data_IF_151727115949
#
_entry.id   IF_151727115949
#
_cell.length_a   1.000
_cell.length_b   1.000
_cell.length_c   1.000
_cell.angle_alpha   90.00
_cell.angle_beta   90.00
_cell.angle_gamma   90.00
#
_symmetry.space_group_name_H-M   'P 1'
#
loop_
_entity.id
_entity.type
_entity.pdbx_description
1 polymer ?
#
# COMPACT_ATOMS: atom_id res chain seq x y z
N UNK A 1 12.49 3.97 10.79
CA UNK A 1 12.95 2.80 12.00
C UNK A 1 12.02 1.38 12.05
N UNK A 2 12.90 0.75 12.21
CA UNK A 2 12.83 -0.85 12.09
C UNK A 2 12.45 -1.38 13.76
N UNK A 3 11.18 -2.28 13.88
CA UNK A 3 11.33 -2.74 15.83
C UNK A 3 10.98 -3.84 15.55
N UNK A 4 11.63 -4.90 15.96
CA UNK A 4 11.04 -6.18 16.64
C UNK A 4 10.20 -6.51 17.58
N UNK A 5 9.23 -6.97 17.76
CA UNK A 5 8.55 -6.97 18.65
C UNK A 5 7.98 -8.47 18.52
N UNK A 6 8.97 -9.10 20.09
CA UNK A 6 9.05 -10.55 20.50
C UNK A 6 10.07 -11.40 19.22
N UNK A 7 9.07 -12.33 18.71
CA UNK A 7 9.45 -12.98 18.03
C UNK A 7 8.88 -12.85 16.12
N UNK A 8 8.21 -11.67 16.19
CA UNK A 8 7.60 -11.09 14.90
C UNK A 8 8.99 -9.90 14.68
N UNK A 9 9.33 -10.21 13.47
CA UNK A 9 10.29 -9.17 12.91
C UNK A 9 10.22 -8.89 11.73
N UNK A 10 10.62 -7.82 11.35
CA UNK A 10 10.56 -7.11 9.44
C UNK A 10 11.50 -7.71 9.08
N UNK A 11 11.41 -8.29 7.45
CA UNK A 11 11.92 -8.72 6.54
C UNK A 11 12.32 -7.81 5.73
N UNK A 12 13.28 -7.97 4.81
CA UNK A 12 13.45 -8.02 3.66
C UNK A 12 13.75 -8.73 2.79
N UNK A 13 13.35 -8.51 1.27
CA UNK A 13 13.41 -9.80 0.57
C UNK A 13 14.27 -9.71 -0.51
N UNK A 14 14.82 -8.40 -0.67
CA UNK A 14 15.63 -7.33 -1.45
C UNK A 14 15.91 -5.57 -1.39
N UNK A 15 16.52 -5.39 -2.25
CA UNK A 15 16.77 -3.70 -2.10
C UNK A 15 15.34 -3.35 -2.50
N UNK A 16 15.45 -2.39 -0.65
CA UNK A 16 14.19 -1.52 -0.63
C UNK A 16 14.36 -0.06 -0.14
N UNK A 17 14.03 0.59 0.56
CA UNK A 17 13.91 1.89 1.05
C UNK A 17 12.70 2.72 1.93
N UNK A 18 12.85 2.65 3.59
CA UNK A 18 12.25 3.13 4.27
C UNK A 18 12.86 4.41 4.88
N UNK A 19 11.95 5.26 4.72
CA UNK A 19 12.25 6.65 4.84
C UNK A 19 12.79 6.70 6.89
N UNK A 20 13.89 7.65 6.99
CA UNK A 20 14.30 7.69 8.81
C UNK A 20 13.38 7.34 9.60
N UNK A 21 12.42 8.32 9.50
CA UNK A 21 10.91 8.48 10.29
C UNK A 21 9.80 7.67 10.27
N UNK A 22 9.61 6.80 9.13
CA UNK A 22 8.98 5.50 8.86
C UNK A 22 9.13 4.57 10.14
N UNK A 23 8.11 4.04 10.41
CA UNK A 23 7.97 2.98 11.39
C UNK A 23 7.45 1.71 10.83
N UNK A 24 8.34 0.86 11.03
CA UNK A 24 7.80 -0.87 10.64
C UNK A 24 8.36 -1.74 12.33
N UNK A 25 7.05 -2.02 12.38
CA UNK A 25 7.11 -3.03 13.23
C UNK A 25 6.46 -4.28 13.32
N UNK A 26 7.10 -5.15 14.07
CA UNK A 26 6.42 -7.03 14.00
C UNK A 26 6.32 -7.61 12.70
N UNK A 27 6.12 -8.31 12.55
CA UNK A 27 5.73 -9.36 11.11
C UNK A 27 4.75 -8.29 9.86
N UNK A 28 6.27 -7.51 9.54
CA UNK A 28 6.10 -6.88 8.00
C UNK A 28 7.16 -7.31 7.14
N UNK A 29 6.78 -7.84 5.94
CA UNK A 29 7.62 -7.85 4.70
C UNK A 29 7.76 -7.54 3.81
N UNK A 30 8.74 -6.60 3.19
CA UNK A 30 9.20 -5.52 2.11
C UNK A 30 9.73 -6.21 0.99
N UNK A 31 9.03 -6.20 -0.05
CA UNK A 31 9.54 -7.26 -1.35
C UNK A 31 10.58 -6.10 -2.01
N UNK A 32 11.12 -6.53 -3.06
CA UNK A 32 12.08 -5.85 -3.72
C UNK A 32 11.87 -4.35 -4.32
N UNK A 33 12.53 -3.53 -4.78
CA UNK A 33 12.14 -2.28 -4.94
C UNK A 33 10.66 -2.12 -4.55
N UNK A 34 10.45 -2.01 -3.19
CA UNK A 34 9.21 -1.23 -2.44
C UNK A 34 9.71 -0.44 -1.77
N UNK A 35 8.97 0.82 -1.30
CA UNK A 35 9.35 1.58 -0.75
C UNK A 35 8.14 2.16 0.46
N UNK A 36 8.70 2.93 2.11
CA UNK A 36 7.99 3.08 3.08
C UNK A 36 8.58 4.49 2.87
N UNK A 37 7.37 5.85 2.90
CA UNK A 37 7.40 7.19 2.72
C UNK A 37 7.57 7.44 4.13
N UNK A 38 7.47 9.23 4.20
CA UNK A 38 7.47 9.75 5.63
C UNK A 38 6.74 9.76 6.29
N UNK A 39 6.82 9.58 7.12
CA UNK A 39 6.06 9.37 9.06
C UNK A 39 4.62 8.01 8.89
N UNK A 40 5.16 7.52 7.40
CA UNK A 40 4.14 5.83 7.40
C UNK A 40 4.45 5.06 8.42
N UNK A 41 3.64 4.25 9.07
CA UNK A 41 3.88 3.81 9.93
C UNK A 41 2.91 1.93 9.72
N UNK A 42 3.60 1.06 9.82
CA UNK A 42 3.03 -0.56 9.26
C UNK A 42 3.56 -1.23 10.53
N UNK A 43 2.71 -1.54 11.22
CA UNK A 43 2.44 -2.28 12.46
C UNK A 43 1.87 -3.96 12.20
N UNK A 44 2.54 -4.74 12.22
CA UNK A 44 2.09 -6.22 11.81
C UNK A 44 2.65 -6.91 13.05
N UNK A 45 1.55 -6.66 14.49
CA UNK A 45 1.79 -6.99 15.70
C UNK A 45 0.73 -8.39 15.77
N UNK A 46 -0.03 -7.96 14.94
CA UNK A 46 -1.18 -9.09 15.05
C UNK A 46 -1.48 -10.10 13.79
N UNK A 47 -1.25 -9.77 12.29
CA UNK A 47 -0.83 -10.65 11.67
C UNK A 47 0.01 -10.09 10.96
N UNK A 48 0.48 -10.83 9.20
CA UNK A 48 1.41 -10.38 8.91
C UNK A 48 0.64 -9.07 7.79
N UNK A 49 2.10 -7.93 7.27
CA UNK A 49 2.02 -6.84 6.59
C UNK A 49 3.13 -7.30 5.13
N UNK A 50 2.71 -7.89 4.11
CA UNK A 50 2.96 -7.93 2.91
C UNK A 50 2.51 -6.91 2.04
N UNK A 51 4.22 -5.92 1.72
CA UNK A 51 4.35 -4.59 0.71
C UNK A 51 4.77 -5.60 -0.44
N UNK A 52 4.30 -6.13 -1.84
CA UNK A 52 4.71 -6.53 -2.83
C UNK A 52 6.20 -5.85 -3.33
N UNK A 53 6.50 -6.38 -4.69
CA UNK A 53 7.36 -5.78 -5.51
C UNK A 53 7.04 -4.27 -6.17
N UNK A 54 7.89 -3.41 -6.22
CA UNK A 54 7.68 -2.44 -6.92
C UNK A 54 6.59 -1.33 -5.92
N UNK A 55 6.27 -1.74 -5.25
CA UNK A 55 5.16 -1.05 -4.37
C UNK A 55 5.42 -0.01 -3.63
N UNK A 56 4.78 1.01 -3.19
CA UNK A 56 5.02 2.22 -2.24
C UNK A 56 3.83 2.41 -1.32
N UNK A 57 3.92 2.84 -0.22
CA UNK A 57 3.52 3.54 1.18
C UNK A 57 3.71 5.27 1.14
N UNK A 58 3.15 5.98 0.72
CA UNK A 58 3.11 7.03 1.25
C UNK A 58 3.40 8.27 2.16
N UNK A 59 3.37 9.23 2.40
CA UNK A 59 3.99 9.71 3.75
C UNK A 59 2.87 9.42 4.64
N UNK A 60 2.65 9.65 5.79
CA UNK A 60 1.18 9.72 6.80
C UNK A 60 0.59 8.47 6.38
N UNK A 61 0.76 7.66 5.76
CA UNK A 61 -0.05 6.46 5.77
C UNK A 61 0.06 5.14 6.87
N UNK A 62 -0.89 4.31 7.27
CA UNK A 62 -0.91 4.10 8.45
C UNK A 62 -1.58 2.36 7.51
N UNK A 63 -0.92 1.36 7.96
CA UNK A 63 -1.23 0.17 7.75
C UNK A 63 -1.24 -0.68 8.78
N UNK A 64 -2.42 -1.38 9.17
CA UNK A 64 -1.92 -2.54 10.53
C UNK A 64 -3.56 -3.89 9.94
N UNK A 65 -3.19 -4.39 11.43
CA UNK A 65 -4.13 -5.75 10.96
C UNK A 65 -5.04 -6.42 12.24
N UNK A 66 -6.05 -7.14 11.86
CA UNK A 66 -6.61 -7.66 13.06
C UNK A 66 -7.03 -8.97 12.81
N UNK A 67 -6.66 -9.90 13.97
CA UNK A 67 -6.62 -11.51 14.20
C UNK A 67 -7.52 -12.46 12.96
N UNK A 68 -6.79 -12.88 11.98
CA UNK A 68 -7.41 -13.92 10.90
C UNK A 68 -7.61 -12.61 9.58
N UNK A 69 -7.05 -11.30 9.79
CA UNK A 69 -7.24 -10.46 8.84
C UNK A 69 -5.34 -9.96 8.43
N UNK A 70 -4.98 -10.44 7.82
CA UNK A 70 -3.51 -10.07 7.08
C UNK A 70 -3.35 -9.18 6.13
N UNK A 71 -3.11 -8.39 5.70
CA UNK A 71 -2.58 -7.40 4.64
C UNK A 71 -1.66 -7.62 3.60
N UNK A 72 -2.45 -7.78 2.52
CA UNK A 72 -1.31 -8.19 1.52
C UNK A 72 -1.44 -7.24 0.21
N UNK A 73 -0.34 -6.52 0.12
CA UNK A 73 -0.36 -5.38 -0.95
C UNK A 73 0.41 -6.30 -2.19
N UNK A 74 -0.28 -6.43 -3.54
CA UNK A 74 0.72 -6.79 -4.60
C UNK A 74 1.53 -6.18 -5.38
N UNK A 75 2.03 -6.60 -6.49
CA UNK A 75 3.40 -5.29 -7.18
C UNK A 75 2.84 -4.18 -7.62
N UNK A 76 3.80 -3.37 -8.06
CA UNK A 76 3.61 -1.95 -8.62
C UNK A 76 2.28 -0.96 -8.00
N UNK A 77 1.94 -1.18 -6.54
CA UNK A 77 1.14 -0.93 -6.04
C UNK A 77 1.40 0.75 -5.34
N UNK A 78 0.53 1.61 -5.76
CA UNK A 78 0.95 2.97 -5.05
C UNK A 78 -0.61 3.01 -4.20
N UNK A 79 0.33 3.50 -3.00
CA UNK A 79 -0.80 3.77 -1.76
C UNK A 79 -0.50 5.35 -1.69
N UNK A 80 -1.38 6.29 -1.72
CA UNK A 80 -1.24 7.57 -1.76
C UNK A 80 -1.04 7.80 -0.34
N UNK A 81 -0.34 9.20 -0.05
CA UNK A 81 -0.23 10.03 1.53
C UNK A 81 -1.79 9.87 2.25
N UNK A 82 -1.37 9.65 3.17
CA UNK A 82 -2.59 9.69 4.68
C UNK A 82 -3.78 8.36 4.22
N UNK A 83 -3.51 7.34 3.55
CA UNK A 83 -4.33 5.83 3.38
C UNK A 83 -4.03 5.71 4.85
N UNK A 84 -5.36 4.83 5.15
CA UNK A 84 -5.68 3.97 5.84
C UNK A 84 -5.91 2.57 5.42
N UNK A 85 -5.20 1.60 5.86
CA UNK A 85 -5.46 0.24 5.40
C UNK A 85 -5.46 -0.78 6.41
N UNK A 86 -6.58 -1.64 6.64
CA UNK A 86 -6.40 -2.28 7.66
C UNK A 86 -7.34 -4.07 7.23
N UNK A 87 -6.20 -4.83 7.50
CA UNK A 87 -6.61 -6.31 7.19
C UNK A 87 -7.35 -6.88 5.84
N UNK A 88 -6.61 -6.28 4.66
CA UNK A 88 -7.26 -5.71 3.68
C UNK A 88 -6.08 -6.36 2.38
N UNK A 89 -6.57 -6.78 0.98
CA UNK A 89 -5.70 -7.02 -0.10
C UNK A 89 -5.92 -6.41 -1.06
N UNK A 90 -4.77 -6.05 -1.79
CA UNK A 90 -4.55 -4.83 -2.85
C UNK A 90 -4.29 -5.83 -3.93
N UNK A 91 -4.52 -6.13 -4.83
CA UNK A 91 -3.78 -6.66 -6.12
C UNK A 91 -2.81 -5.92 -6.92
N UNK A 92 -2.11 -6.46 -7.88
CA UNK A 92 -1.48 -5.68 -8.59
C UNK A 92 -1.74 -4.11 -9.52
N UNK A 93 -1.06 -3.47 -9.52
CA UNK A 93 -0.72 -2.41 -10.48
C UNK A 93 -2.01 -1.11 -9.96
N UNK A 94 -2.38 -1.63 -9.13
CA UNK A 94 -3.41 -0.30 -8.14
C UNK A 94 -3.06 0.53 -7.25
N UNK A 95 -4.07 1.84 -7.37
CA UNK A 95 -3.81 3.04 -6.51
C UNK A 95 -4.86 3.34 -5.75
N UNK A 96 -4.38 3.14 -4.51
CA UNK A 96 -5.37 3.67 -3.85
C UNK A 96 -4.81 5.63 -3.36
N UNK A 97 -5.83 6.22 -4.03
CA UNK A 97 -6.04 7.71 -3.58
C UNK A 97 -5.65 8.06 -2.19
N UNK A 98 -5.35 9.33 -2.34
CA UNK A 98 -4.60 10.22 -1.14
C UNK A 98 -5.90 10.25 -0.17
N UNK A 99 -5.64 9.77 1.29
CA UNK A 99 -6.52 9.65 2.48
C UNK A 99 -7.41 8.84 2.60
N UNK A 100 -8.02 7.62 1.39
CA UNK A 100 -8.56 6.99 1.18
C UNK A 100 -8.69 5.35 2.55
N UNK A 101 -9.38 5.02 2.98
CA UNK A 101 -9.72 3.77 3.74
C UNK A 101 -10.23 2.91 3.23
N UNK A 102 -9.73 1.50 3.41
CA UNK A 102 -10.08 0.56 3.20
C UNK A 102 -10.07 -0.63 4.40
N UNK A 103 -10.94 -1.31 4.87
CA UNK A 103 -11.48 -1.76 5.79
C UNK A 103 -10.68 -3.60 6.02
N UNK A 104 -11.06 -4.05 6.76
CA UNK A 104 -11.25 -5.72 6.85
C UNK A 104 -11.69 -6.59 5.85
N UNK A 105 -10.87 -7.16 5.40
CA UNK A 105 -11.28 -8.69 4.09
C UNK A 105 -11.79 -7.78 2.44
N UNK A 106 -12.13 -6.12 2.63
CA UNK A 106 -12.34 -5.97 1.44
C UNK A 106 -10.95 -5.84 0.11
N UNK A 107 -11.47 -6.41 -0.56
CA UNK A 107 -10.58 -6.91 -2.02
C UNK A 107 -10.61 -6.18 -3.01
N UNK A 108 -9.08 -5.46 -3.50
CA UNK A 108 -9.30 -4.44 -4.36
C UNK A 108 -8.72 -5.41 -5.63
N UNK A 109 -9.50 -5.67 -6.81
CA UNK A 109 -8.94 -6.20 -7.64
C UNK A 109 -7.73 -5.66 -8.72
N UNK A 110 -7.34 -5.78 -9.93
CA UNK A 110 -5.84 -5.31 -10.47
C UNK A 110 -6.09 -4.72 -11.09
N UNK A 111 -5.11 -3.25 -11.42
CA UNK A 111 -5.22 -2.49 -12.00
C UNK A 111 -6.77 -1.32 -11.56
N UNK A 112 -7.16 -1.20 -10.18
CA UNK A 112 -8.02 -0.33 -9.91
C UNK A 112 -7.52 0.98 -9.37
N UNK A 113 -8.50 1.77 -9.64
CA UNK A 113 -8.13 2.95 -8.90
C UNK A 113 -9.44 3.29 -7.79
N UNK A 114 -8.71 3.79 -6.75
CA UNK A 114 -9.49 3.93 -5.37
C UNK A 114 -9.34 5.60 -5.40
N UNK A 115 -10.16 6.38 -5.47
CA UNK A 115 -10.52 8.09 -5.60
C UNK A 115 -9.81 8.39 -4.39
N UNK A 116 -9.05 9.53 -4.36
CA UNK A 116 -8.97 10.33 -3.01
C UNK A 116 -9.98 10.04 -1.92
N UNK A 117 -10.17 10.12 -0.65
CA UNK A 117 -11.15 10.24 0.44
C UNK A 117 -11.97 8.56 0.54
N UNK A 118 -11.80 7.74 -0.57
CA UNK A 118 -12.73 6.97 -0.73
C UNK A 118 -13.11 5.87 0.41
N UNK A 119 -14.28 5.07 1.27
CA UNK A 119 -14.12 4.37 2.09
C UNK A 119 -14.19 3.19 1.42
N UNK A 120 -13.56 1.98 1.57
CA UNK A 120 -13.72 0.73 1.18
C UNK A 120 -14.17 0.36 1.96
N UNK A 121 -15.41 -0.35 2.41
CA UNK A 121 -16.24 -0.73 3.55
C UNK A 121 -15.63 -2.36 3.86
N UNK A 122 -15.64 -3.02 5.10
CA UNK A 122 -15.91 -4.44 5.34
C UNK A 122 -16.06 -5.23 4.06
N UNK A 123 -15.45 -5.95 3.97
CA UNK A 123 -15.95 -7.38 3.54
C UNK A 123 -16.08 -6.87 1.70
N UNK A 124 -16.03 -5.95 1.52
CA UNK A 124 -15.93 -4.94 0.19
C UNK A 124 -15.12 -6.14 -1.41
N UNK A 125 -15.77 -6.61 -2.32
CA UNK A 125 -14.92 -6.71 -3.47
C UNK A 125 -15.09 -6.09 -4.29
N UNK A 126 -13.91 -5.56 -4.90
CA UNK A 126 -14.10 -4.03 -6.07
C UNK A 126 -13.30 -4.94 -7.35
N UNK A 127 -14.00 -5.35 -8.47
CA UNK A 127 -13.44 -5.87 -9.45
C UNK A 127 -12.73 -5.37 -10.00
N UNK A 128 -11.12 -5.99 -10.92
CA UNK A 128 -10.47 -5.56 -11.53
C UNK A 128 -10.73 -4.39 -12.75
N UNK A 129 -9.83 -3.25 -13.00
CA UNK A 129 -10.14 -2.34 -13.40
C UNK A 129 -11.07 -1.26 -13.35
N UNK A 130 -11.59 -1.15 -11.88
CA UNK A 130 -12.37 -0.47 -11.14
C UNK A 130 -12.00 1.22 -11.05
N UNK A 131 -12.87 2.14 -11.62
CA UNK A 131 -12.86 3.13 -11.17
C UNK A 131 -13.76 3.47 -9.77
N UNK A 132 -13.31 3.69 -8.78
CA UNK A 132 -14.05 3.42 -7.39
C UNK A 132 -13.49 5.06 -6.65
N UNK A 133 -14.88 6.03 -6.51
CA UNK A 133 -14.92 7.20 -5.51
C UNK A 133 -16.14 7.23 -4.55
N UNK A 134 -15.72 7.59 -3.82
CA UNK A 134 -17.00 7.98 -2.52
C UNK A 134 -17.13 7.53 -1.30
N UNK A 135 -18.15 7.55 -0.33
CA UNK A 135 -17.74 7.46 1.26
C UNK A 135 -19.03 7.14 1.46
N UNK A 136 -19.78 6.12 1.36
CA UNK A 136 -19.08 4.81 0.94
C UNK A 136 -18.46 4.25 -0.74
N UNK A 137 -17.41 3.76 -0.82
CA UNK A 137 -16.58 3.56 -2.24
C UNK A 137 -17.69 3.08 -2.82
N UNK A 138 -18.07 3.66 -4.51
CA UNK A 138 -18.55 2.96 -5.09
C UNK A 138 -18.25 2.67 -6.46
N UNK A 139 -18.22 1.44 -7.63
CA UNK A 139 -17.43 1.66 -8.71
C UNK A 139 -18.28 2.61 -9.74
N UNK A 140 -17.61 3.47 -10.12
CA UNK A 140 -18.08 4.67 -11.20
C UNK A 140 -18.08 3.87 -12.35
N UNK A 141 -17.30 3.33 -12.93
CA UNK A 141 -17.25 2.98 -14.67
C UNK A 141 -15.66 1.93 -14.52
N UNK A 142 -15.55 1.63 -15.43
CA UNK A 142 -13.98 0.48 -15.66
C UNK A 142 -12.73 2.08 -16.08
N UNK A 143 -11.85 1.43 -15.51
CA UNK A 143 -10.34 2.17 -15.87
C UNK A 143 -9.95 2.07 -17.83
N UNK A 144 -9.64 3.53 -18.09
CA UNK A 144 -8.92 3.46 -19.20
C UNK A 144 -7.98 2.83 -19.25
N UNK A 145 -7.59 2.59 -20.37
CA UNK A 145 -5.94 1.58 -21.21
C UNK A 145 -5.17 2.85 -20.03
N UNK A 146 -5.20 4.29 -20.80
CA UNK A 146 -4.41 5.31 -20.48
C UNK A 146 -4.16 5.20 -18.61
N UNK A 147 -5.40 5.32 -17.95
CA UNK A 147 -5.29 5.36 -16.67
C UNK A 147 -4.18 4.28 -16.02
N UNK A 148 -4.91 3.29 -16.60
CA UNK A 148 -4.21 1.98 -16.27
C UNK A 148 -2.24 1.88 -16.50
N UNK A 149 -2.53 2.65 -17.28
CA UNK A 149 -0.73 2.45 -18.08
C UNK A 149 0.07 4.24 -16.92
N UNK A 150 -1.28 5.18 -16.52
CA UNK A 150 -1.02 6.02 -15.68
C UNK A 150 -0.47 6.02 -14.32
N UNK A 151 -1.06 5.07 -13.67
CA UNK A 151 -0.66 4.51 -11.91
C UNK A 151 0.15 2.90 -12.28
N UNK A 152 0.41 2.42 -13.39
CA UNK A 152 1.76 2.23 -14.06
C UNK A 152 2.71 2.88 -13.84
N UNK A 153 3.00 4.00 -14.56
CA UNK A 153 3.67 4.92 -14.84
C UNK A 153 4.05 5.79 -13.28
N UNK A 154 3.17 5.90 -12.56
CA UNK A 154 3.25 6.54 -10.78
C UNK A 154 4.25 5.58 -10.14
N UNK A 155 3.67 4.42 -9.73
CA UNK A 155 4.73 3.22 -9.49
C UNK A 155 6.12 3.09 -9.93
N UNK A 156 6.56 3.03 -11.20
CA UNK A 156 7.58 3.11 -11.55
C UNK A 156 8.34 4.70 -11.24
N UNK A 157 7.62 5.37 -11.36
CA UNK A 157 8.52 7.23 -10.53
C UNK A 157 8.31 6.51 -9.37
N UNK A 158 8.16 6.25 -8.69
CA UNK A 158 8.33 6.01 -7.02
C UNK A 158 9.63 4.86 -6.71
N UNK A 159 9.90 3.88 -7.53
CA UNK A 159 11.10 3.23 -7.71
C UNK A 159 11.73 4.21 -8.30
N UNK A 160 11.93 4.80 -8.74
CA UNK A 160 13.26 5.65 -9.28
C UNK A 160 13.09 6.70 -8.14
N UNK A 161 12.27 7.30 -7.84
CA UNK A 161 12.68 8.38 -6.71
C UNK A 161 13.05 8.08 -5.17
N UNK A 162 12.76 6.61 -4.47
CA UNK A 162 13.49 6.53 -3.56
C UNK A 162 14.93 5.73 -4.03
N UNK A 163 15.44 5.83 -5.27
CA UNK A 163 16.55 5.81 -5.40
C UNK A 163 17.61 6.86 -5.50
N UNK A 164 16.67 7.90 -5.29
CA UNK A 164 17.32 9.23 -5.75
C UNK A 164 17.34 9.27 -3.92
N UNK A 165 16.65 9.46 -3.19
CA UNK A 165 16.54 9.52 -1.90
C UNK A 165 16.79 8.88 -1.19
N UNK A 166 17.99 7.14 -1.55
CA UNK A 166 18.53 7.07 -0.78
C UNK A 166 20.37 7.35 -0.85
N UNK A 167 20.51 8.32 -1.84
CA UNK A 167 21.47 8.94 -1.83
C UNK A 167 22.13 10.07 -1.61
N UNK A 168 20.84 10.59 -1.49
CA UNK A 168 21.27 12.15 -0.93
C UNK A 168 20.70 12.52 0.26
N UNK A 169 19.79 11.88 1.50
CA UNK A 169 19.39 11.99 2.77
C UNK A 169 20.27 11.11 3.54
N UNK A 170 21.56 10.37 3.61
CA UNK A 170 22.82 9.95 4.43
C UNK A 170 23.63 9.95 3.56
#
# INVERSE_FOLDING_TARGET
MFYDLKDKKPKNLGENWVAPNAVIIGDVTLDKNSSVWFNATLRGDIENIYLGEGSNVQDGSVLHTDPGYPLKIGSNVTIGHLVMLHGCTIDDNSLIGIGAVVLNKAKIGKNCIIGAKSLITENKEIPDNSLVMGSPGKVIRQCTDDEIDAIKQNAIRYQENWKKYSKSIF
#
